data_IF_401324990570
#
_entry.id   IF_401324990570
#
_cell.length_a   1.000
_cell.length_b   1.000
_cell.length_c   1.000
_cell.angle_alpha   90.00
_cell.angle_beta   90.00
_cell.angle_gamma   90.00
#
_symmetry.space_group_name_H-M   'P 1'
#
loop_
_entity.id
_entity.type
_entity.pdbx_description
1 polymer ?
#
# COMPACT_ATOMS: atom_id res chain seq x y z
N UNK A 1 15.89 -17.61 7.84
CA UNK A 1 14.43 -17.13 8.46
C UNK A 1 13.73 -18.56 7.91
N UNK A 2 12.89 -19.12 8.92
CA UNK A 2 11.80 -20.16 8.63
C UNK A 2 10.16 -19.76 8.07
N UNK A 3 10.72 -19.96 6.93
CA UNK A 3 8.85 -19.84 6.35
C UNK A 3 7.80 -20.84 7.09
N UNK A 4 7.10 -20.45 7.38
CA UNK A 4 5.68 -20.69 7.82
C UNK A 4 5.00 -21.41 7.14
N UNK A 5 4.24 -22.79 7.66
CA UNK A 5 3.66 -23.51 6.56
C UNK A 5 2.31 -23.46 6.63
N UNK A 6 1.55 -24.25 5.46
CA UNK A 6 -0.19 -24.24 5.39
C UNK A 6 -0.55 -25.13 6.57
N UNK A 7 -0.25 -25.83 7.55
CA UNK A 7 -0.22 -26.95 8.11
C UNK A 7 0.27 -26.11 9.50
N UNK A 8 0.63 -25.21 9.68
CA UNK A 8 1.22 -24.31 10.94
C UNK A 8 0.01 -23.33 10.71
N UNK A 9 -0.19 -22.68 10.07
CA UNK A 9 -1.34 -21.77 9.99
C UNK A 9 -3.26 -22.08 10.59
N UNK A 10 -3.12 -23.86 9.80
CA UNK A 10 -4.28 -24.15 10.10
C UNK A 10 -4.23 -24.45 11.85
N UNK A 11 -3.36 -24.88 11.92
CA UNK A 11 -3.53 -26.10 13.53
C UNK A 11 -3.46 -24.45 14.75
N UNK A 12 -2.63 -23.41 13.90
CA UNK A 12 -3.04 -22.25 14.82
C UNK A 12 -4.56 -21.01 14.89
N UNK A 13 -4.76 -21.59 13.70
CA UNK A 13 -6.46 -21.34 13.41
C UNK A 13 -7.45 -21.87 14.74
N UNK A 14 -7.32 -23.20 14.24
CA UNK A 14 -8.32 -24.35 15.25
C UNK A 14 -8.05 -23.57 16.31
N UNK A 15 -6.38 -23.64 17.03
CA UNK A 15 -6.42 -23.28 18.58
C UNK A 15 -6.98 -22.17 19.00
N UNK A 16 -6.89 -21.10 17.91
CA UNK A 16 -7.91 -19.56 18.31
C UNK A 16 -9.28 -19.73 18.80
N UNK A 17 -9.82 -20.54 17.64
CA UNK A 17 -11.30 -20.86 17.46
C UNK A 17 -11.99 -21.80 18.83
N UNK A 18 -11.35 -22.69 18.82
CA UNK A 18 -11.16 -23.34 20.33
C UNK A 18 -11.29 -22.34 21.45
N UNK A 19 -10.14 -21.37 21.55
CA UNK A 19 -10.53 -20.38 22.76
C UNK A 19 -11.43 -19.41 23.15
N UNK A 20 -11.67 -18.89 21.65
CA UNK A 20 -12.69 -17.94 21.20
C UNK A 20 -14.06 -18.54 21.73
N UNK A 21 -14.25 -19.89 21.40
CA UNK A 21 -15.57 -20.83 21.63
C UNK A 21 -15.77 -20.98 23.34
N UNK A 22 -14.62 -20.69 23.85
CA UNK A 22 -14.14 -20.84 25.28
C UNK A 22 -14.63 -19.17 26.13
N UNK A 23 -14.76 -18.18 25.19
CA UNK A 23 -15.33 -17.13 25.58
C UNK A 23 -14.04 -15.81 26.04
N UNK A 24 -12.64 -16.50 24.94
CA UNK A 24 -11.69 -15.14 24.82
C UNK A 24 -11.48 -14.37 23.50
N UNK A 25 -12.41 -13.38 23.94
CA UNK A 25 -12.54 -12.39 23.01
C UNK A 25 -11.30 -11.54 22.58
N UNK A 26 -10.01 -12.12 22.92
CA UNK A 26 -8.93 -10.71 22.87
C UNK A 26 -8.27 -11.54 21.38
N UNK A 27 -8.57 -12.34 20.89
CA UNK A 27 -7.61 -13.41 19.77
C UNK A 27 -8.06 -12.99 18.73
N UNK A 28 -9.37 -12.23 18.63
CA UNK A 28 -10.23 -12.35 17.12
C UNK A 28 -9.11 -11.17 15.99
N UNK A 29 -8.33 -10.72 16.26
CA UNK A 29 -7.45 -10.18 15.31
C UNK A 29 -6.40 -11.10 14.70
N UNK A 30 -5.71 -11.58 15.89
CA UNK A 30 -4.53 -12.77 15.11
C UNK A 30 -5.62 -13.37 14.45
N UNK A 31 -6.95 -14.15 14.84
CA UNK A 31 -7.41 -15.00 14.16
C UNK A 31 -7.63 -14.22 12.39
N UNK A 32 -7.78 -13.39 12.68
CA UNK A 32 -8.48 -12.18 11.21
C UNK A 32 -6.61 -12.66 10.36
N UNK A 33 -5.76 -12.69 11.04
CA UNK A 33 -4.58 -12.45 10.52
C UNK A 33 -3.98 -14.00 9.90
N UNK A 34 -4.48 -14.59 10.63
CA UNK A 34 -3.76 -15.98 10.26
C UNK A 34 -4.74 -16.52 9.28
N UNK A 35 -5.87 -16.30 9.21
CA UNK A 35 -6.74 -16.54 8.05
C UNK A 35 -6.68 -16.07 6.78
N UNK A 36 -5.98 -14.75 7.02
CA UNK A 36 -5.54 -13.86 5.50
C UNK A 36 -4.68 -14.61 5.49
N UNK A 37 -2.72 -14.77 6.52
CA UNK A 37 -2.14 -15.46 5.54
C UNK A 37 -2.50 -16.81 5.07
N UNK A 38 -3.22 -17.76 5.48
CA UNK A 38 -4.04 -19.26 5.35
C UNK A 38 -4.50 -18.85 3.72
N UNK A 39 -5.06 -18.01 3.36
CA UNK A 39 -6.01 -16.95 2.19
C UNK A 39 -4.89 -17.18 1.14
N UNK A 40 -4.01 -15.99 1.60
CA UNK A 40 -2.52 -16.36 0.75
C UNK A 40 -1.54 -16.97 0.51
N UNK A 41 -1.72 -18.29 1.66
CA UNK A 41 -1.12 -19.88 0.60
C UNK A 41 -1.78 -20.74 0.45
N UNK A 42 -3.03 -20.60 0.12
CA UNK A 42 -3.82 -21.30 -0.52
C UNK A 42 -4.55 -20.70 -2.30
N UNK A 43 -4.07 -19.80 -1.85
CA UNK A 43 -4.56 -18.54 -3.43
C UNK A 43 -3.70 -19.25 -4.65
N UNK A 44 -4.12 -19.56 -5.27
CA UNK A 44 -4.08 -19.45 -7.03
C UNK A 44 -3.42 -18.45 -7.65
N UNK A 45 -2.31 -18.19 -8.41
CA UNK A 45 -2.33 -16.86 -8.79
C UNK A 45 -3.26 -17.28 -9.85
N UNK A 46 -4.21 -16.24 -10.52
CA UNK A 46 -4.96 -16.00 -11.14
C UNK A 46 -4.32 -15.90 -12.63
N UNK A 47 -3.78 -17.01 -13.50
CA UNK A 47 -3.47 -16.72 -14.28
C UNK A 47 -4.14 -16.27 -15.91
N UNK A 48 -5.59 -16.09 -15.91
CA UNK A 48 -6.49 -15.59 -17.14
C UNK A 48 -6.74 -14.58 -16.77
N UNK A 49 -6.84 -13.60 -18.28
CA UNK A 49 -6.70 -11.85 -17.83
C UNK A 49 -8.61 -11.80 -17.73
N UNK A 50 -9.49 -11.96 -16.63
CA UNK A 50 -10.56 -11.67 -16.45
C UNK A 50 -11.21 -10.62 -17.12
N UNK A 51 -12.44 -11.40 -18.12
CA UNK A 51 -13.05 -10.30 -19.13
C UNK A 51 -13.94 -10.00 -18.37
N UNK A 52 -14.09 -8.43 -18.54
CA UNK A 52 -14.74 -7.56 -17.80
C UNK A 52 -16.41 -7.58 -18.50
N UNK A 53 -17.38 -8.71 -18.50
CA UNK A 53 -18.71 -8.51 -18.71
C UNK A 53 -19.21 -7.02 -19.07
N UNK A 54 -20.09 -6.95 -19.70
CA UNK A 54 -20.53 -5.43 -20.06
C UNK A 54 -21.82 -5.71 -19.09
N UNK A 55 -21.56 -4.59 -18.76
CA UNK A 55 -22.88 -4.12 -17.77
C UNK A 55 -23.80 -4.03 -18.18
N UNK A 56 -25.21 -4.39 -18.15
CA UNK A 56 -26.34 -4.44 -18.93
C UNK A 56 -26.92 -2.81 -17.94
N UNK A 57 -27.73 -2.69 -19.00
CA UNK A 57 -28.13 -1.07 -18.50
C UNK A 57 -29.41 -1.36 -17.04
N UNK A 58 -30.04 -2.80 -17.25
CA UNK A 58 -30.86 -2.38 -15.84
C UNK A 58 -30.07 -3.23 -14.54
N UNK A 59 -28.93 -3.44 -14.89
CA UNK A 59 -28.05 -3.52 -13.75
C UNK A 59 -27.33 -2.58 -13.02
N UNK A 60 -27.16 -1.40 -13.78
CA UNK A 60 -26.54 -0.22 -13.61
C UNK A 60 -27.94 0.40 -12.67
N UNK A 61 -28.89 0.41 -13.61
CA UNK A 61 -30.09 1.29 -12.68
C UNK A 61 -30.05 0.33 -11.16
N UNK A 62 -30.14 -0.85 -11.21
CA UNK A 62 -30.49 -1.62 -9.58
C UNK A 62 -29.09 -0.89 -8.79
N UNK A 63 -28.03 -0.93 -9.54
CA UNK A 63 -26.88 -0.68 -8.48
C UNK A 63 -27.03 0.82 -7.85
N UNK A 64 -27.49 1.86 -8.96
CA UNK A 64 -28.25 3.17 -8.37
C UNK A 64 -28.91 3.12 -7.43
N UNK A 65 -29.66 2.32 -7.45
CA UNK A 65 -31.33 2.30 -6.67
C UNK A 65 -30.86 1.96 -5.15
N UNK A 66 -29.58 0.72 -5.42
CA UNK A 66 -29.08 0.34 -4.03
C UNK A 66 -28.79 1.05 -3.50
N UNK A 67 -27.61 1.89 -4.30
CA UNK A 67 -26.81 3.35 -3.62
C UNK A 67 -27.38 4.29 -2.93
N UNK A 68 -29.40 4.66 -3.77
CA UNK A 68 -29.99 5.80 -3.06
C UNK A 68 -30.55 5.04 -2.05
N UNK A 69 -30.84 3.95 -1.68
CA UNK A 69 -31.20 3.44 -0.52
C UNK A 69 -30.64 3.27 0.32
N UNK A 70 -29.32 2.67 0.64
CA UNK A 70 -27.99 3.03 1.75
C UNK A 70 -27.86 4.07 1.98
N UNK A 71 -27.82 5.31 1.21
CA UNK A 71 -27.66 6.58 1.25
C UNK A 71 -28.91 7.20 2.28
N UNK A 72 -30.15 7.18 1.81
CA UNK A 72 -31.45 7.18 2.70
C UNK A 72 -31.46 6.54 4.49
N UNK A 73 -31.18 5.26 4.34
CA UNK A 73 -30.81 4.30 5.46
C UNK A 73 -29.68 4.56 6.50
N UNK A 74 -28.64 5.31 5.72
CA UNK A 74 -27.09 5.67 6.29
C UNK A 74 -27.40 7.09 7.21
N UNK A 75 -28.06 7.85 6.62
CA UNK A 75 -29.09 9.39 6.58
C UNK A 75 -29.81 9.40 8.18
N UNK A 76 -30.73 8.36 8.03
CA UNK A 76 -31.29 8.11 8.98
C UNK A 76 -31.03 7.54 10.31
N UNK A 77 -29.92 6.61 10.25
CA UNK A 77 -29.51 5.68 11.50
C UNK A 77 -28.01 6.37 11.87
N UNK A 78 -27.20 7.16 11.30
CA UNK A 78 -26.31 7.79 11.50
C UNK A 78 -26.34 9.14 11.33
N UNK A 79 -27.46 9.94 10.89
CA UNK A 79 -27.55 11.53 10.88
C UNK A 79 -26.15 11.82 10.60
N UNK A 80 -26.25 13.53 10.92
CA UNK A 80 -25.01 13.76 9.91
C UNK A 80 -23.48 13.84 10.20
N UNK A 81 -23.35 12.66 10.15
CA UNK A 81 -21.58 12.29 10.16
C UNK A 81 -21.09 12.68 8.96
N UNK A 82 -19.29 12.71 9.30
CA UNK A 82 -18.63 12.68 7.97
C UNK A 82 -17.82 11.16 7.39
N UNK A 83 -16.78 11.67 6.58
CA UNK A 83 -16.56 10.31 5.52
C UNK A 83 -15.75 9.65 6.38
N UNK A 84 -15.37 10.01 7.76
CA UNK A 84 -13.90 9.47 8.76
C UNK A 84 -14.44 8.04 8.59
N UNK A 85 -15.67 8.06 9.46
CA UNK A 85 -15.83 6.75 10.26
C UNK A 85 -16.24 5.43 9.12
N UNK A 86 -16.97 6.10 8.18
CA UNK A 86 -17.16 4.70 7.10
C UNK A 86 -15.65 4.51 6.65
N UNK A 87 -14.86 5.31 6.63
CA UNK A 87 -13.56 4.86 5.95
C UNK A 87 -12.71 3.95 7.22
N UNK A 88 -12.73 4.54 8.45
CA UNK A 88 -12.35 3.56 9.44
C UNK A 88 -13.10 1.98 9.00
N UNK A 89 -14.57 2.11 9.12
CA UNK A 89 -14.50 0.44 8.92
C UNK A 89 -14.19 0.25 7.63
N UNK A 90 -14.54 0.50 6.53
CA UNK A 90 -13.45 0.00 5.03
C UNK A 90 -12.04 -0.92 6.05
N UNK A 91 -11.53 -0.01 6.18
CA UNK A 91 -10.59 -0.56 6.29
C UNK A 91 -10.18 -1.94 7.49
N UNK A 92 -11.27 -2.20 7.99
CA UNK A 92 -11.55 -3.54 8.53
C UNK A 92 -12.46 -4.58 8.16
N UNK A 93 -13.44 -4.15 6.69
CA UNK A 93 -14.29 -5.03 6.02
C UNK A 93 -13.35 -5.15 5.22
N UNK A 94 -11.87 -4.72 4.77
CA UNK A 94 -10.48 -5.06 3.79
C UNK A 94 -9.92 -6.32 4.12
N UNK A 95 -9.48 -6.36 5.12
CA UNK A 95 -9.42 -7.31 6.22
C UNK A 95 -10.31 -8.49 5.99
N UNK A 96 -11.78 -8.35 6.18
CA UNK A 96 -12.04 -9.44 6.35
C UNK A 96 -12.29 -10.20 5.32
N UNK A 97 -12.53 -9.33 3.91
CA UNK A 97 -12.47 -9.62 2.54
C UNK A 97 -11.23 -10.54 2.48
N UNK A 98 -9.95 -9.72 3.39
CA UNK A 98 -8.63 -10.41 2.91
C UNK A 98 -8.68 -12.13 3.28
N UNK A 99 -9.38 -12.27 4.65
CA UNK A 99 -9.49 -13.38 5.22
C UNK A 99 -10.20 -14.71 4.17
N UNK A 100 -11.44 -13.73 3.53
CA UNK A 100 -12.71 -14.62 3.12
C UNK A 100 -12.97 -14.34 2.09
N UNK A 101 -12.10 -14.36 0.65
CA UNK A 101 -12.24 -13.61 -0.11
C UNK A 101 -13.47 -14.28 -1.39
N UNK A 102 -13.77 -15.22 -0.88
CA UNK A 102 -15.52 -16.13 -1.33
C UNK A 102 -16.83 -15.85 -0.12
N UNK A 103 -16.51 -14.95 0.55
CA UNK A 103 -17.99 -14.37 1.18
C UNK A 103 -17.92 -13.16 0.15
N UNK A 104 -18.88 -12.53 -0.69
CA UNK A 104 -19.42 -11.63 -1.05
C UNK A 104 -20.25 -11.13 -0.12
N UNK A 105 -20.52 -11.15 0.92
CA UNK A 105 -21.06 -10.27 1.98
C UNK A 105 -19.81 -8.98 2.31
N UNK A 106 -18.38 -9.42 2.38
CA UNK A 106 -17.78 -8.72 3.15
C UNK A 106 -17.48 -7.49 2.08
N UNK A 107 -17.04 -7.96 0.54
CA UNK A 107 -17.44 -7.38 -1.02
C UNK A 107 -18.60 -6.72 -0.97
N UNK A 108 -19.21 -6.76 -0.69
CA UNK A 108 -21.14 -5.87 -0.66
C UNK A 108 -20.61 -4.63 0.58
N UNK A 109 -20.23 -5.09 1.78
CA UNK A 109 -19.95 -4.12 2.82
C UNK A 109 -18.66 -3.09 2.28
N UNK A 110 -17.38 -3.46 1.84
CA UNK A 110 -16.58 -2.42 1.24
C UNK A 110 -17.24 -1.33 0.13
N UNK A 111 -18.23 -2.19 -0.24
CA UNK A 111 -18.85 -1.26 -1.47
C UNK A 111 -19.74 0.24 -1.01
N UNK A 112 -20.49 -0.64 -0.33
CA UNK A 112 -21.65 0.17 0.33
C UNK A 112 -20.68 1.40 1.79
N UNK A 113 -19.91 1.29 2.53
CA UNK A 113 -18.50 2.28 2.86
C UNK A 113 -18.22 3.14 2.26
N UNK A 114 -17.41 2.71 0.84
CA UNK A 114 -17.11 3.54 -0.20
C UNK A 114 -17.95 4.51 -0.84
N UNK A 115 -19.08 3.93 -0.65
CA UNK A 115 -20.27 4.68 -1.07
C UNK A 115 -20.52 5.40 0.22
N UNK A 116 -20.48 5.25 1.18
CA UNK A 116 -21.15 6.27 2.51
C UNK A 116 -20.17 7.26 2.42
N UNK A 117 -18.50 6.93 2.54
CA UNK A 117 -17.53 7.30 2.62
C UNK A 117 -17.49 8.82 1.35
N UNK A 118 -17.52 8.43 0.24
CA UNK A 118 -17.43 9.51 -1.40
C UNK A 118 -18.79 10.21 -0.97
N UNK A 119 -20.02 10.12 -0.84
CA UNK A 119 -20.99 11.14 -0.86
C UNK A 119 -21.23 11.99 0.36
N UNK A 120 -20.10 11.32 1.82
CA UNK A 120 -19.97 12.29 2.63
C UNK A 120 -19.10 12.86 2.86
N UNK A 121 -18.23 12.71 1.43
CA UNK A 121 -16.94 14.20 1.84
C UNK A 121 -17.43 14.85 0.52
N UNK A 122 -18.71 14.87 0.10
CA UNK A 122 -19.22 15.88 -1.21
C UNK A 122 -18.46 15.09 -2.33
N UNK A 123 -17.85 13.97 -2.37
CA UNK A 123 -17.08 13.26 -3.99
C UNK A 123 -18.49 13.18 -4.77
N UNK A 124 -18.76 13.79 -6.01
CA UNK A 124 -19.53 13.70 -7.23
C UNK A 124 -18.85 12.13 -7.83
N UNK A 125 -19.73 11.46 -8.53
CA UNK A 125 -19.40 10.54 -9.39
C UNK A 125 -18.25 11.08 -10.37
N UNK A 126 -18.71 11.96 -11.18
CA UNK A 126 -17.78 13.05 -11.85
C UNK A 126 -16.55 13.10 -11.65
N UNK A 127 -16.71 13.64 -10.21
CA UNK A 127 -15.19 13.81 -9.72
C UNK A 127 -14.14 12.53 -9.49
N UNK A 128 -15.12 11.72 -8.92
CA UNK A 128 -14.29 10.17 -8.51
C UNK A 128 -13.69 9.89 -9.98
N UNK A 129 -14.43 9.76 -10.90
CA UNK A 129 -14.30 9.50 -12.25
C UNK A 129 -13.22 9.86 -13.08
N UNK A 130 -13.15 11.21 -12.80
CA UNK A 130 -11.99 12.04 -14.09
C UNK A 130 -10.61 11.72 -12.35
N UNK A 131 -10.30 11.54 -11.82
CA UNK A 131 -9.92 10.86 -10.41
C UNK A 131 -9.18 9.96 -10.84
N UNK A 132 -10.08 9.10 -11.02
CA UNK A 132 -9.91 8.03 -11.27
C UNK A 132 -8.76 7.60 -12.57
N UNK A 133 -9.45 8.27 -13.64
CA UNK A 133 -8.58 8.43 -14.86
C UNK A 133 -7.43 8.79 -15.03
N UNK A 134 -7.05 9.82 -14.28
CA UNK A 134 -5.62 11.05 -14.07
C UNK A 134 -4.93 9.75 -13.19
N UNK A 135 -5.34 9.13 -11.89
CA UNK A 135 -4.64 8.27 -11.04
C UNK A 135 -4.28 6.81 -12.11
N UNK A 136 -5.03 6.58 -12.63
CA UNK A 136 -4.58 5.26 -13.92
C UNK A 136 -3.53 5.92 -14.44
N UNK A 137 -3.81 6.74 -15.05
CA UNK A 137 -2.51 7.39 -16.23
C UNK A 137 -0.93 7.72 -15.32
N UNK A 138 -1.18 7.68 -13.88
CA UNK A 138 0.04 7.40 -13.66
C UNK A 138 0.71 6.36 -12.93
N UNK A 139 -0.53 5.39 -12.35
CA UNK A 139 -0.58 3.80 -12.20
C UNK A 139 0.52 3.17 -13.18
N UNK A 140 0.29 3.56 -14.50
CA UNK A 140 0.28 2.96 -15.32
C UNK A 140 1.99 2.98 -16.31
N UNK A 141 2.05 4.47 -15.74
CA UNK A 141 3.57 5.13 -15.98
C UNK A 141 4.93 4.75 -15.01
N UNK A 142 4.36 3.35 -14.05
CA UNK A 142 5.28 3.67 -12.91
C UNK A 142 6.00 2.29 -13.09
N UNK A 143 7.15 2.21 -12.33
CA UNK A 143 7.68 1.05 -12.53
C UNK A 143 7.04 -0.13 -10.88
N UNK A 144 6.75 -1.58 -11.24
CA UNK A 144 6.51 -2.12 -10.20
C UNK A 144 7.69 -3.19 -10.09
N UNK A 145 7.46 -3.76 -8.73
CA UNK A 145 8.17 -5.04 -8.66
C UNK A 145 8.04 -6.16 -8.81
N UNK A 146 8.44 -7.13 -9.22
CA UNK A 146 8.32 -8.61 -9.52
C UNK A 146 6.67 -8.98 -8.45
N UNK A 147 5.55 -9.71 -9.26
CA UNK A 147 4.26 -10.12 -8.65
C UNK A 147 4.64 -11.08 -7.63
N UNK A 148 3.88 -10.50 -5.87
CA UNK A 148 4.10 -11.84 -5.49
C UNK A 148 2.44 -11.99 -4.57
N UNK A 149 2.49 -12.91 -4.70
CA UNK A 149 0.53 -13.42 -3.93
C UNK A 149 0.42 -13.31 -2.80
N UNK A 150 -0.79 -12.33 -2.03
CA UNK A 150 -0.80 -12.25 -0.73
C UNK A 150 -0.27 -11.05 -0.59
N UNK A 151 0.48 -10.31 -1.11
CA UNK A 151 1.20 -9.74 -0.30
C UNK A 151 0.63 -7.94 -1.20
N UNK A 152 1.08 -6.78 -0.75
CA UNK A 152 0.52 -5.44 -1.42
C UNK A 152 2.15 -5.09 -2.22
N UNK A 153 1.86 -4.51 -3.39
CA UNK A 153 2.90 -3.95 -4.29
C UNK A 153 2.58 -2.59 -4.12
N UNK A 154 4.06 -2.11 -3.85
CA UNK A 154 4.22 -0.52 -3.72
C UNK A 154 5.03 -0.31 -5.17
N UNK A 155 5.05 0.51 -5.63
CA UNK A 155 5.89 1.16 -6.52
C UNK A 155 7.37 1.42 -6.22
N UNK A 156 8.06 1.35 -7.29
CA UNK A 156 9.43 1.90 -6.85
C UNK A 156 9.52 3.58 -6.57
N UNK A 157 10.47 4.03 -5.91
CA UNK A 157 10.52 5.08 -5.84
C UNK A 157 12.11 5.49 -6.27
N UNK A 158 12.29 6.01 -7.25
CA UNK A 158 13.83 6.63 -7.48
C UNK A 158 14.63 7.41 -6.88
N UNK A 159 15.34 6.91 -5.57
CA UNK A 159 15.89 7.70 -5.09
C UNK A 159 16.50 9.16 -5.76
N UNK A 160 16.17 10.33 -5.33
CA UNK A 160 17.04 11.31 -6.12
C UNK A 160 18.83 11.05 -5.82
N UNK A 161 18.88 11.39 -7.56
CA UNK A 161 20.47 11.29 -7.51
C UNK A 161 21.35 11.74 -6.34
N UNK A 162 22.02 11.25 -5.75
CA UNK A 162 23.02 11.98 -4.48
C UNK A 162 23.48 13.21 -5.53
N UNK A 163 23.02 14.27 -4.67
CA UNK A 163 23.01 15.53 -4.85
C UNK A 163 24.92 16.00 -4.40
N UNK A 164 25.74 15.52 -4.71
CA UNK A 164 27.36 15.98 -4.79
C UNK A 164 27.36 17.00 -5.06
N UNK A 165 27.63 18.88 -4.05
CA UNK A 165 27.99 19.51 -4.92
C UNK A 165 29.25 19.55 -6.11
N UNK A 166 28.78 21.01 -7.04
CA UNK A 166 30.16 20.75 -8.11
C UNK A 166 31.48 21.58 -7.07
N UNK A 167 31.27 22.18 -6.81
CA UNK A 167 32.46 22.95 -5.91
C UNK A 167 32.56 22.07 -4.71
N UNK A 168 33.55 21.92 -4.27
CA UNK A 168 34.06 22.04 -2.75
C UNK A 168 33.61 22.85 -2.01
N UNK A 169 32.80 22.72 -0.75
CA UNK A 169 32.56 23.79 0.33
C UNK A 169 33.76 24.25 0.78
N UNK A 170 33.43 25.37 1.52
CA UNK A 170 34.46 26.26 1.75
C UNK A 170 34.86 26.19 3.14
N UNK A 171 36.06 25.78 3.95
CA UNK A 171 36.77 25.32 4.46
C UNK A 171 36.60 23.96 4.59
N UNK A 172 36.54 23.09 3.54
CA UNK A 172 36.85 21.84 3.77
C UNK A 172 37.93 21.53 3.32
N UNK A 173 38.60 22.88 2.31
CA UNK A 173 40.07 22.30 2.21
C UNK A 173 41.47 22.40 3.34
N UNK A 174 40.67 22.70 4.01
CA UNK A 174 41.64 23.20 5.46
C UNK A 174 41.76 22.20 6.10
N UNK A 175 40.63 21.21 6.09
CA UNK A 175 40.22 19.90 6.83
C UNK A 175 40.80 18.79 6.28
N UNK A 176 40.98 18.74 4.51
CA UNK A 176 41.85 18.15 3.75
C UNK A 176 43.37 18.03 4.12
N UNK A 177 43.40 18.83 4.12
CA UNK A 177 45.23 19.68 4.58
C UNK A 177 45.49 18.87 5.88
N UNK A 178 44.51 19.46 6.60
CA UNK A 178 45.11 19.07 8.17
C UNK A 178 44.95 17.27 8.27
N UNK A 179 44.79 16.85 7.95
CA UNK A 179 43.99 15.22 8.08
C UNK A 179 45.77 14.49 7.42
N UNK A 180 46.19 15.09 6.48
CA UNK A 180 47.57 14.53 5.91
C UNK A 180 48.66 15.39 6.43
N UNK A 181 49.20 14.80 7.37
CA UNK A 181 50.02 15.03 8.55
C UNK A 181 51.17 15.69 7.82
N UNK A 182 51.54 15.89 6.11
CA UNK A 182 52.82 16.11 5.88
C UNK A 182 52.30 17.14 4.54
N UNK A 183 52.80 17.93 4.47
CA UNK A 183 53.28 19.32 3.63
C UNK A 183 53.61 18.87 2.39
N UNK A 184 52.92 18.04 1.57
CA UNK A 184 52.75 18.29 0.58
C UNK A 184 52.10 19.18 -0.66
N UNK A 185 53.60 19.72 -1.26
CA UNK A 185 53.76 21.00 -1.76
C UNK A 185 52.77 21.10 -2.99
N UNK A 186 51.74 20.41 -3.45
CA UNK A 186 50.73 20.46 -4.06
C UNK A 186 49.78 21.02 -4.04
N UNK A 187 49.14 22.93 -4.01
CA UNK A 187 48.54 23.68 -3.61
C UNK A 187 47.06 23.16 -4.67
N UNK A 188 47.02 22.14 -5.04
CA UNK A 188 45.94 21.39 -5.71
C UNK A 188 45.47 20.55 -5.04
N UNK A 189 46.33 19.47 -3.87
CA UNK A 189 45.62 18.62 -3.23
C UNK A 189 44.38 18.00 -2.81
N UNK A 190 44.02 19.06 -1.98
CA UNK A 190 42.10 19.23 -1.72
C UNK A 190 41.45 19.37 -2.58
N UNK A 191 41.81 20.01 -3.67
CA UNK A 191 40.89 19.73 -4.74
C UNK A 191 40.62 18.57 -5.84
N UNK A 192 41.85 17.62 -5.79
CA UNK A 192 41.84 16.50 -6.15
C UNK A 192 41.22 15.39 -5.67
N UNK A 193 41.52 15.65 -4.09
CA UNK A 193 40.80 14.63 -3.20
C UNK A 193 39.54 14.74 -3.62
N UNK A 194 38.74 15.96 -3.44
CA UNK A 194 37.37 16.31 -3.57
C UNK A 194 36.53 15.60 -4.84
N UNK A 195 37.44 16.30 -5.76
CA UNK A 195 37.00 15.42 -7.22
C UNK A 195 37.37 14.06 -6.97
N UNK A 196 38.01 13.42 -6.56
CA UNK A 196 37.94 11.89 -6.26
C UNK A 196 36.92 11.02 -5.45
N UNK A 197 36.45 11.74 -4.38
CA UNK A 197 35.69 11.35 -3.35
C UNK A 197 34.02 11.85 -3.89
N UNK A 198 34.38 13.18 -4.61
CA UNK A 198 32.67 13.48 -5.69
C UNK A 198 32.42 12.44 -6.92
N UNK A 199 33.69 12.01 -7.61
CA UNK A 199 33.20 10.91 -8.15
C UNK A 199 33.02 9.50 -7.79
N UNK A 200 32.87 9.35 -6.77
CA UNK A 200 32.93 8.09 -6.23
C UNK A 200 31.26 7.82 -5.46
N UNK A 201 31.02 9.46 -5.08
CA UNK A 201 30.31 9.56 -4.37
C UNK A 201 28.89 9.43 -5.73
N UNK A 202 29.05 10.52 -7.04
CA UNK A 202 28.03 10.25 -7.77
C UNK A 202 27.98 8.50 -8.40
N UNK A 203 29.00 7.93 -8.67
CA UNK A 203 29.03 6.81 -9.06
C UNK A 203 28.66 5.88 -7.85
N UNK A 204 27.88 6.05 -6.74
CA UNK A 204 27.22 4.85 -6.21
C UNK A 204 28.15 3.59 -5.66
N UNK A 205 29.06 4.11 -5.14
CA UNK A 205 29.85 2.53 -4.54
C UNK A 205 29.30 0.97 -5.75
N UNK A 206 29.54 1.45 -6.95
CA UNK A 206 29.67 0.27 -7.52
C UNK A 206 31.11 -0.52 -7.82
N UNK A 207 31.46 -1.10 -6.48
CA UNK A 207 32.84 -1.91 -6.52
C UNK A 207 32.14 -3.27 -6.06
#
# INVERSE_FOLDING_TARGET
MTTITREEVKAFIEQIESDLSNGWEAQIFELKLARIALASLEAEPVSQPYKLPEEKGASLQLRNLIRKRHAEWSDSTFGNVGPVGPLKHLSKEALEAAAEPGDLSEWADMQLLLWDAQRRAGISDGEITAAMEEKLKVNMARQWPEPKDGEPRLHIKEQPAPVVPAEMPKGLAGQIVSLLAHNIGDKLLAQKIWNVCRAAMLNGGKS
#
